data_IF_137632471634
#
_entry.id   IF_137632471634
#
_cell.length_a   1.000
_cell.length_b   1.000
_cell.length_c   1.000
_cell.angle_alpha   90.00
_cell.angle_beta   90.00
_cell.angle_gamma   90.00
#
_symmetry.space_group_name_H-M   'P 1'
#
loop_
_entity.id
_entity.type
_entity.pdbx_description
1 polymer ?
#
# COMPACT_ATOMS: atom_id res chain seq x y z
N UNK A 1 -30.69 -10.97 -14.84
CA UNK A 1 -31.24 -11.92 -14.14
C UNK A 1 -31.69 -13.02 -14.39
N UNK A 2 -31.34 -13.89 -15.33
CA UNK A 2 -32.51 -15.01 -16.24
C UNK A 2 -31.32 -16.27 -16.11
N UNK A 3 -29.85 -16.55 -16.24
CA UNK A 3 -29.27 -17.66 -16.31
C UNK A 3 -28.45 -18.04 -15.17
N UNK A 4 -28.77 -17.70 -14.27
CA UNK A 4 -28.52 -19.03 -13.18
C UNK A 4 -29.10 -19.02 -12.80
N UNK A 5 -30.80 -18.76 -13.07
CA UNK A 5 -32.03 -20.04 -12.30
C UNK A 5 -31.93 -21.55 -12.96
N UNK A 6 -31.20 -22.24 -13.31
CA UNK A 6 -31.04 -23.21 -14.55
C UNK A 6 -30.07 -24.42 -13.53
N UNK A 7 -29.82 -23.84 -12.52
CA UNK A 7 -29.10 -24.95 -11.90
C UNK A 7 -30.08 -25.43 -10.43
N UNK A 8 -30.30 -27.13 -10.94
CA UNK A 8 -31.22 -27.30 -9.88
C UNK A 8 -31.33 -27.53 -8.42
N UNK A 9 -29.72 -27.84 -7.94
CA UNK A 9 -29.27 -28.07 -6.78
C UNK A 9 -28.57 -27.32 -6.26
N UNK A 10 -28.01 -26.18 -6.51
CA UNK A 10 -27.35 -25.19 -5.90
C UNK A 10 -27.56 -23.64 -5.96
N UNK A 11 -27.69 -23.25 -4.56
CA UNK A 11 -28.03 -21.76 -4.51
C UNK A 11 -26.88 -20.78 -5.29
N UNK A 12 -26.65 -20.57 -6.00
CA UNK A 12 -25.93 -19.43 -6.55
C UNK A 12 -26.11 -17.80 -5.95
N UNK A 13 -25.32 -17.60 -5.30
CA UNK A 13 -25.53 -16.46 -4.58
C UNK A 13 -23.75 -15.47 -5.10
N UNK A 14 -24.08 -14.04 -6.58
CA UNK A 14 -23.35 -13.22 -6.90
C UNK A 14 -22.72 -11.99 -5.67
N UNK A 15 -22.20 -12.42 -4.46
CA UNK A 15 -21.20 -11.94 -3.47
C UNK A 15 -20.23 -10.76 -4.39
N UNK A 16 -20.56 -9.84 -4.54
CA UNK A 16 -19.55 -7.97 -5.15
C UNK A 16 -18.92 -8.48 -3.81
N UNK A 17 -17.69 -9.37 -4.04
CA UNK A 17 -16.02 -8.83 -3.46
C UNK A 17 -16.00 -7.38 -2.77
N UNK A 18 -16.36 -6.74 -1.86
CA UNK A 18 -15.65 -5.61 -1.52
C UNK A 18 -14.23 -5.12 -2.15
N UNK A 19 -13.96 -4.45 -2.82
CA UNK A 19 -12.56 -3.98 -3.43
C UNK A 19 -11.52 -4.20 -2.09
N UNK A 20 -10.99 -5.18 -2.76
CA UNK A 20 -9.57 -5.65 -1.72
C UNK A 20 -8.65 -4.24 -1.57
N UNK A 21 -8.61 -3.79 -0.35
CA UNK A 21 -7.96 -3.10 0.02
C UNK A 21 -6.24 -3.01 0.76
N UNK A 22 -5.75 -3.81 -0.35
CA UNK A 22 -4.22 -4.60 -0.42
C UNK A 22 -3.40 -3.20 -0.99
N UNK A 23 -4.12 -1.89 -1.35
CA UNK A 23 -2.86 -1.17 -2.01
C UNK A 23 -3.44 -0.05 -1.32
N UNK A 24 -2.41 0.15 -0.06
CA UNK A 24 -3.08 1.15 1.24
C UNK A 24 -3.46 2.75 0.50
N UNK A 25 -3.95 3.31 1.47
CA UNK A 25 -4.60 5.07 0.36
C UNK A 25 -3.30 5.68 0.57
N UNK A 26 -2.01 5.36 -0.13
CA UNK A 26 -0.94 6.20 -0.08
C UNK A 26 -1.07 6.38 -1.53
N UNK A 27 -1.75 6.74 -2.14
CA UNK A 27 -1.74 7.44 -3.62
C UNK A 27 -0.66 8.76 -3.57
N UNK A 28 0.62 8.29 -4.06
CA UNK A 28 2.16 8.75 -4.29
C UNK A 28 3.38 7.87 -4.33
N UNK A 29 4.59 8.37 -4.14
CA UNK A 29 5.72 7.44 -4.05
C UNK A 29 6.19 6.92 -2.60
N UNK A 30 6.38 5.63 -2.49
CA UNK A 30 6.95 5.10 -1.48
C UNK A 30 8.49 5.24 -1.30
N UNK A 31 9.83 5.69 -0.39
CA UNK A 31 11.03 5.56 -0.10
C UNK A 31 11.77 4.80 0.87
N UNK A 32 12.90 3.79 0.46
CA UNK A 32 13.26 3.44 0.91
C UNK A 32 15.08 3.96 1.18
N UNK A 33 15.24 3.84 2.44
CA UNK A 33 16.24 4.78 2.72
C UNK A 33 17.57 3.93 3.55
N UNK A 34 18.42 3.55 2.61
CA UNK A 34 18.99 2.25 2.46
C UNK A 34 20.91 2.86 2.64
N UNK A 35 21.62 2.49 3.88
CA UNK A 35 23.34 2.55 4.37
C UNK A 35 24.40 1.56 3.46
N UNK A 36 24.54 2.02 2.05
CA UNK A 36 25.25 1.38 1.40
C UNK A 36 26.95 1.41 1.95
N UNK A 37 26.91 2.74 2.64
CA UNK A 37 28.61 3.06 2.93
C UNK A 37 28.31 1.77 4.17
N UNK A 38 27.50 1.33 4.76
CA UNK A 38 28.04 0.77 6.50
C UNK A 38 27.93 1.64 7.51
N UNK A 39 27.90 2.94 7.44
CA UNK A 39 27.93 4.72 8.64
C UNK A 39 27.45 4.25 9.64
N UNK A 40 26.22 2.95 9.69
CA UNK A 40 25.53 2.96 10.85
C UNK A 40 24.05 3.27 11.18
N UNK A 41 23.66 2.79 12.20
CA UNK A 41 21.80 3.27 12.41
C UNK A 41 21.70 4.28 13.03
N UNK A 42 22.33 5.20 13.57
CA UNK A 42 22.75 6.64 13.65
C UNK A 42 22.52 7.41 12.73
N UNK A 43 23.71 7.45 12.08
CA UNK A 43 24.07 8.02 10.50
C UNK A 43 22.85 7.53 9.69
N UNK A 44 21.81 6.85 9.74
CA UNK A 44 20.99 6.15 8.95
C UNK A 44 19.51 7.12 9.63
N UNK A 45 19.61 7.06 10.51
CA UNK A 45 18.32 7.53 11.53
C UNK A 45 18.42 9.21 10.52
N UNK A 46 20.10 9.92 11.08
CA UNK A 46 19.91 11.66 10.75
C UNK A 46 19.97 11.98 9.29
N UNK A 47 20.45 11.15 8.25
CA UNK A 47 19.65 11.70 6.80
C UNK A 47 18.21 10.99 6.74
N UNK A 48 17.47 10.58 7.75
CA UNK A 48 16.55 9.77 7.40
C UNK A 48 15.47 11.21 8.17
N UNK A 49 15.89 11.98 9.08
CA UNK A 49 15.24 13.18 9.47
C UNK A 49 15.76 14.51 8.62
N UNK A 50 16.96 14.60 7.95
CA UNK A 50 17.05 15.35 6.95
C UNK A 50 15.87 15.98 5.91
N UNK A 51 15.96 14.38 5.27
CA UNK A 51 15.02 14.30 4.27
C UNK A 51 13.38 14.47 4.97
N UNK A 52 12.81 14.30 5.64
CA UNK A 52 11.45 14.44 6.97
C UNK A 52 11.42 16.49 6.80
N UNK A 53 12.98 16.54 7.31
CA UNK A 53 13.02 18.11 7.13
C UNK A 53 12.68 19.05 5.97
N UNK A 54 13.34 18.43 4.84
CA UNK A 54 13.21 19.00 3.47
C UNK A 54 11.84 18.86 2.50
N UNK A 55 11.16 17.61 2.99
CA UNK A 55 9.87 17.49 2.58
C UNK A 55 8.95 18.23 3.24
N UNK A 56 8.92 18.24 4.83
CA UNK A 56 8.05 19.12 5.39
C UNK A 56 8.24 20.95 4.84
N UNK A 57 9.52 21.21 4.28
CA UNK A 57 9.83 22.84 4.17
C UNK A 57 9.48 22.80 2.41
N UNK A 58 8.95 21.74 1.86
CA UNK A 58 8.83 22.09 0.31
C UNK A 58 7.18 21.85 0.62
N UNK A 59 6.36 21.01 1.42
CA UNK A 59 5.16 21.53 1.57
C UNK A 59 4.38 22.94 1.93
#
# INVERSE_FOLDING_TARGET
MGYFSQIKDAMVFAFNLPAIVELGTATGFDFELIDQGGLGHEKLTQARNQLFGMVAAAS
#
